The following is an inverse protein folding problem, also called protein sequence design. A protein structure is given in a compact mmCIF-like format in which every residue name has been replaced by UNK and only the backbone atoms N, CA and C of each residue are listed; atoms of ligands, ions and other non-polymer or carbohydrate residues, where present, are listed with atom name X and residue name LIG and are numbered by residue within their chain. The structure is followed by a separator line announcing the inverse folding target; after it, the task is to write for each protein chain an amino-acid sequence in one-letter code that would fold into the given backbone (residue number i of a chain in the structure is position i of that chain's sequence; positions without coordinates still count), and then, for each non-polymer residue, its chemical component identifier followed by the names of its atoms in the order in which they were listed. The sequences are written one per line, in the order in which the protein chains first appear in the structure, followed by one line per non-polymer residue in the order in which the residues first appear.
data_IF_998563263796
#
_entry.id   IF_998563263796
#
_cell.length_a   1.000
_cell.length_b   1.000
_cell.length_c   1.000
_cell.angle_alpha   90.00
_cell.angle_beta   90.00
_cell.angle_gamma   90.00
#
_symmetry.space_group_name_H-M   'P 1'
#
loop_
_entity.id
_entity.type
_entity.pdbx_description
1 polymer ?
#
# COMPACT_ATOMS: atom_id res chain seq x y z
N UNK A 1 -4.53 -12.33 -6.27
CA UNK A 1 -5.98 -12.93 -6.20
C UNK A 1 -5.95 -13.99 -5.75
N UNK A 2 -6.39 -14.18 -4.15
CA UNK A 2 -6.67 -15.35 -3.50
C UNK A 2 -8.08 -15.60 -3.61
N UNK A 3 -8.69 -17.33 -2.96
CA UNK A 3 -9.66 -17.16 -3.97
C UNK A 3 -10.10 -17.81 -2.35
N UNK A 4 -11.16 -17.41 -1.67
CA UNK A 4 -11.65 -17.80 -0.46
C UNK A 4 -12.41 -18.96 -0.02
N UNK A 5 -12.88 -19.77 -1.33
CA UNK A 5 -13.54 -20.89 -1.42
C UNK A 5 -12.72 -21.89 -2.67
N UNK A 6 -11.85 -21.92 -3.06
CA UNK A 6 -11.40 -22.66 -4.35
C UNK A 6 -11.76 -24.50 -4.51
N UNK A 7 -12.25 -24.78 -3.60
CA UNK A 7 -12.82 -26.43 -3.47
C UNK A 7 -14.16 -25.99 -4.24
N UNK A 8 -15.00 -24.99 -4.44
CA UNK A 8 -15.96 -24.60 -5.06
C UNK A 8 -16.12 -25.49 -6.52
N UNK A 9 -15.05 -24.92 -7.29
CA UNK A 9 -14.32 -25.01 -8.68
C UNK A 9 -14.66 -26.90 -8.96
N UNK A 10 -14.58 -27.63 -7.81
CA UNK A 10 -14.86 -28.74 -8.38
C UNK A 10 -15.85 -29.32 -8.30
N UNK A 11 -16.68 -28.84 -8.26
CA UNK A 11 -18.36 -28.79 -8.43
C UNK A 11 -18.46 -28.63 -9.56
N UNK A 12 -17.73 -27.41 -10.44
CA UNK A 12 -17.76 -27.29 -12.30
C UNK A 12 -18.51 -28.08 -13.12
N UNK A 13 -17.14 -29.81 -13.01
CA UNK A 13 -17.20 -30.99 -13.31
C UNK A 13 -18.24 -31.56 -13.43
N UNK A 14 -19.25 -32.02 -12.54
CA UNK A 14 -20.46 -32.72 -12.18
C UNK A 14 -21.17 -32.07 -13.24
N UNK A 15 -21.43 -30.54 -12.35
CA UNK A 15 -22.41 -30.03 -13.20
C UNK A 15 -22.68 -29.57 -14.72
N UNK A 16 -21.32 -29.30 -15.16
CA UNK A 16 -21.27 -28.84 -16.54
C UNK A 16 -21.70 -30.36 -17.00
N UNK A 17 -20.81 -31.58 -16.48
CA UNK A 17 -21.13 -32.76 -17.34
C UNK A 17 -22.94 -33.05 -17.23
N UNK A 18 -23.57 -32.95 -16.46
CA UNK A 18 -24.91 -33.29 -16.58
C UNK A 18 -25.70 -32.01 -17.12
N UNK A 19 -25.43 -30.92 -17.32
CA UNK A 19 -25.93 -29.90 -18.64
C UNK A 19 -25.78 -30.53 -20.10
N UNK A 20 -24.14 -31.41 -20.07
CA UNK A 20 -24.06 -31.68 -21.33
C UNK A 20 -24.74 -32.58 -21.97
N UNK A 21 -24.92 -33.93 -20.77
CA UNK A 21 -25.36 -35.05 -20.99
C UNK A 21 -27.26 -34.81 -21.62
N UNK A 22 -27.76 -34.06 -20.59
CA UNK A 22 -29.00 -33.28 -20.80
C UNK A 22 -29.51 -32.83 -22.00
N UNK A 23 -28.00 -32.32 -22.76
CA UNK A 23 -28.37 -32.12 -24.13
C UNK A 23 -27.84 -32.78 -25.06
N UNK A 24 -27.26 -33.71 -24.72
CA UNK A 24 -26.88 -35.45 -25.61
C UNK A 24 -27.97 -35.96 -25.48
N UNK A 25 -29.13 -36.04 -24.40
CA UNK A 25 -30.18 -36.89 -24.60
C UNK A 25 -31.11 -36.03 -25.30
N UNK A 26 -31.27 -36.61 -26.58
CA UNK A 26 -31.67 -35.77 -27.20
C UNK A 26 -33.15 -36.87 -27.67
N UNK A 27 -34.23 -36.55 -27.45
CA UNK A 27 -35.64 -36.78 -27.93
C UNK A 27 -35.26 -37.93 -29.14
N UNK A 28 -35.22 -39.08 -29.40
CA UNK A 28 -35.47 -39.90 -30.12
C UNK A 28 -36.79 -39.48 -30.99
N UNK A 29 -36.54 -39.17 -32.10
CA UNK A 29 -38.18 -38.66 -32.84
C UNK A 29 -38.36 -39.94 -33.61
N UNK A 30 -39.49 -40.46 -33.47
CA UNK A 30 -40.09 -42.15 -33.81
C UNK A 30 -40.53 -41.29 -35.22
N UNK A 31 -40.13 -41.91 -36.14
CA UNK A 31 -40.94 -41.67 -37.69
C UNK A 31 -42.36 -42.85 -37.33
N UNK A 32 -42.97 -41.59 -37.60
CA UNK A 32 -44.80 -41.93 -38.07
C UNK A 32 -44.74 -42.19 -39.41
N UNK A 33 -45.13 -43.35 -39.95
CA UNK A 33 -45.77 -43.31 -41.07
C UNK A 33 -47.02 -43.18 -41.03
N UNK A 34 -47.18 -42.20 -42.09
CA UNK A 34 -48.47 -41.59 -42.62
C UNK A 34 -49.00 -41.69 -43.87
N UNK A 35 -49.97 -42.22 -44.21
CA UNK A 35 -50.52 -42.90 -45.41
C UNK A 35 -50.20 -41.74 -46.69
N UNK A 36 -50.18 -40.62 -46.74
CA UNK A 36 -50.05 -39.32 -47.60
C UNK A 36 -49.59 -38.13 -46.91
N UNK A 37 -48.29 -37.87 -47.62
CA UNK A 37 -47.52 -36.91 -47.26
C UNK A 37 -47.58 -35.06 -48.09
N UNK A 38 -48.09 -35.50 -49.20
CA UNK A 38 -48.03 -34.95 -50.25
C UNK A 38 -48.31 -33.14 -49.26
N UNK A 39 -49.66 -32.95 -49.08
CA UNK A 39 -49.89 -31.74 -48.53
C UNK A 39 -48.83 -31.34 -47.67
N UNK A 40 -48.16 -32.15 -46.48
CA UNK A 40 -47.18 -31.23 -45.81
C UNK A 40 -45.86 -31.72 -46.41
N UNK A 41 -45.35 -32.16 -46.97
CA UNK A 41 -44.05 -31.59 -48.10
C UNK A 41 -44.38 -30.51 -48.41
N UNK A 42 -45.40 -29.84 -49.48
CA UNK A 42 -46.08 -28.39 -49.46
C UNK A 42 -45.77 -27.25 -48.44
N UNK A 43 -46.23 -27.92 -47.43
CA UNK A 43 -46.50 -27.00 -45.91
C UNK A 43 -44.94 -26.84 -45.60
N UNK A 44 -43.87 -27.56 -45.61
CA UNK A 44 -42.51 -28.07 -45.27
C UNK A 44 -41.70 -27.65 -46.13
N UNK A 45 -42.03 -27.17 -47.39
CA UNK A 45 -40.87 -26.25 -47.98
C UNK A 45 -40.94 -24.73 -47.41
N UNK A 46 -41.68 -24.36 -46.99
CA UNK A 46 -41.65 -23.16 -46.63
C UNK A 46 -41.16 -22.70 -45.37
N UNK A 47 -41.19 -23.73 -44.67
CA UNK A 47 -40.55 -24.15 -43.17
C UNK A 47 -38.80 -23.97 -43.27
N UNK A 48 -38.51 -24.69 -44.25
CA UNK A 48 -37.35 -24.84 -44.24
C UNK A 48 -35.80 -23.89 -44.40
N UNK A 49 -36.86 -22.60 -44.94
CA UNK A 49 -35.92 -21.85 -44.75
C UNK A 49 -34.78 -21.42 -43.99
N UNK A 50 -35.13 -21.44 -42.28
CA UNK A 50 -34.77 -21.30 -41.35
C UNK A 50 -34.04 -22.51 -40.38
N UNK A 51 -33.65 -23.50 -41.19
CA UNK A 51 -33.01 -24.37 -40.36
C UNK A 51 -31.34 -24.14 -40.04
N UNK A 52 -30.45 -23.27 -40.89
CA UNK A 52 -29.08 -22.95 -39.95
C UNK A 52 -29.17 -22.49 -38.90
N UNK A 53 -30.20 -21.26 -38.68
CA UNK A 53 -30.34 -20.35 -37.36
C UNK A 53 -30.73 -21.34 -36.65
N UNK A 54 -31.74 -22.39 -36.56
CA UNK A 54 -32.08 -23.33 -35.27
C UNK A 54 -31.26 -24.05 -34.71
N UNK A 55 -29.96 -24.48 -35.78
CA UNK A 55 -28.66 -24.83 -35.21
C UNK A 55 -27.70 -24.42 -34.17
N UNK A 56 -27.44 -23.36 -34.52
CA UNK A 56 -27.03 -21.77 -34.19
C UNK A 56 -27.10 -21.61 -32.79
N UNK A 57 -28.80 -21.12 -32.63
CA UNK A 57 -29.39 -21.47 -31.17
C UNK A 57 -29.32 -22.12 -30.50
N UNK A 58 -29.44 -23.42 -30.95
CA UNK A 58 -28.66 -24.85 -29.84
C UNK A 58 -27.75 -24.41 -29.39
N UNK A 59 -26.71 -24.32 -30.15
CA UNK A 59 -25.52 -24.77 -29.43
C UNK A 59 -25.07 -23.14 -28.90
N UNK A 60 -25.43 -21.72 -29.42
CA UNK A 60 -25.72 -20.42 -28.54
C UNK A 60 -26.08 -21.24 -26.75
N UNK A 61 -27.83 -21.46 -26.98
CA UNK A 61 -28.02 -21.48 -25.74
C UNK A 61 -26.72 -22.23 -24.52
N UNK A 62 -26.32 -23.59 -25.11
CA UNK A 62 -25.12 -24.34 -24.90
C UNK A 62 -24.11 -23.76 -24.05
N UNK A 63 -23.90 -22.80 -24.80
CA UNK A 63 -22.38 -22.13 -24.34
C UNK A 63 -23.16 -20.99 -23.35
N UNK A 64 -24.12 -20.49 -23.32
CA UNK A 64 -24.47 -19.32 -22.85
C UNK A 64 -24.91 -20.17 -21.27
N UNK A 65 -25.57 -21.31 -20.99
CA UNK A 65 -25.57 -22.27 -19.67
C UNK A 65 -24.25 -22.58 -19.63
N UNK A 66 -23.28 -22.82 -20.08
CA UNK A 66 -22.05 -23.08 -19.34
C UNK A 66 -21.30 -21.84 -18.72
N UNK A 67 -21.22 -20.84 -19.35
CA UNK A 67 -20.53 -19.21 -18.98
C UNK A 67 -21.79 -19.29 -18.03
N UNK A 68 -22.90 -19.00 -17.54
CA UNK A 68 -23.73 -18.99 -17.31
C UNK A 68 -23.09 -19.72 -15.76
N UNK A 69 -22.89 -20.86 -15.88
CA UNK A 69 -22.33 -21.93 -14.35
C UNK A 69 -21.14 -21.57 -14.30
N UNK A 70 -20.03 -21.01 -15.30
CA UNK A 70 -18.60 -20.83 -14.91
C UNK A 70 -19.05 -19.58 -14.05
N UNK A 71 -19.54 -18.09 -14.42
CA UNK A 71 -19.93 -16.82 -13.72
C UNK A 71 -19.99 -17.13 -12.45
N UNK A 72 -21.38 -18.35 -12.23
CA UNK A 72 -21.99 -18.43 -11.20
C UNK A 72 -20.83 -19.04 -10.00
N UNK A 73 -19.67 -19.63 -10.46
CA UNK A 73 -19.16 -20.44 -9.49
C UNK A 73 -18.03 -19.98 -9.53
N UNK A 74 -17.25 -18.86 -10.57
CA UNK A 74 -16.19 -17.70 -9.94
C UNK A 74 -16.64 -17.20 -8.90
N UNK A 75 -17.97 -16.27 -9.16
CA UNK A 75 -18.50 -15.51 -7.54
C UNK A 75 -18.66 -16.22 -6.67
N UNK A 76 -19.26 -17.62 -6.53
CA UNK A 76 -19.33 -18.30 -5.16
C UNK A 76 -17.83 -18.52 -4.63
N UNK A 77 -16.83 -18.58 -5.74
CA UNK A 77 -15.45 -18.59 -5.17
C UNK A 77 -14.85 -17.35 -4.56
N UNK A 78 -15.84 -16.81 -4.16
CA UNK A 78 -15.44 -15.09 -3.97
C UNK A 78 -14.02 -15.00 -4.26
N UNK A 79 -13.45 -14.15 -5.44
CA UNK A 79 -11.99 -13.60 -5.41
C UNK A 79 -11.99 -12.53 -4.48
N UNK A 80 -10.95 -12.66 -3.86
CA UNK A 80 -10.44 -11.62 -3.05
C UNK A 80 -9.15 -11.01 -3.40
N UNK A 81 -8.97 -9.54 -3.25
CA UNK A 81 -7.53 -9.28 -3.16
C UNK A 81 -7.40 -8.70 -1.89
N UNK A 82 -6.50 -9.13 -1.13
CA UNK A 82 -5.48 -8.67 -0.37
C UNK A 82 -4.97 -7.47 -0.75
N UNK A 83 -5.55 -6.45 -0.34
CA UNK A 83 -5.11 -5.49 -0.19
C UNK A 83 -4.47 -4.96 1.35
N UNK A 84 -3.16 -5.36 0.96
CA UNK A 84 -2.16 -4.79 2.69
C UNK A 84 -3.00 -3.49 2.46
N UNK A 85 -3.61 -3.50 4.02
CA UNK A 85 -4.48 -2.42 4.32
C UNK A 85 -2.89 -1.68 5.07
N UNK A 86 -2.18 -0.62 4.41
CA UNK A 86 -1.29 0.25 5.87
C UNK A 86 -2.21 0.81 6.91
N UNK A 87 -2.01 -0.22 7.88
CA UNK A 87 -3.05 0.51 9.45
C UNK A 87 -3.76 -0.77 10.08
N UNK A 88 -3.78 -0.66 11.12
CA UNK A 88 -4.31 -1.67 11.98
C UNK A 88 -5.50 -0.79 12.74
N UNK A 89 -5.93 -1.65 13.26
CA UNK A 89 -7.26 -0.59 14.31
C UNK A 89 -6.80 0.74 15.37
N UNK A 90 -5.33 0.29 15.37
CA UNK A 90 -4.83 0.77 16.14
C UNK A 90 -3.10 1.13 15.95
N UNK A 91 -2.53 2.39 15.54
CA UNK A 91 -1.97 2.57 14.37
C UNK A 91 -0.33 3.68 14.86
N UNK A 92 0.45 3.76 15.42
CA UNK A 92 1.47 4.08 15.51
C UNK A 92 2.16 4.80 14.66
N UNK A 93 2.27 6.04 14.14
CA UNK A 93 3.22 6.57 12.69
C UNK A 93 4.02 7.42 13.49
N UNK A 94 5.28 6.89 13.59
CA UNK A 94 6.81 7.58 14.08
C UNK A 94 7.42 7.98 12.61
N UNK A 95 7.26 9.82 12.85
CA UNK A 95 8.11 10.22 11.08
C UNK A 95 9.30 10.58 12.10
N UNK A 96 10.14 10.96 11.16
CA UNK A 96 11.81 11.33 11.27
C UNK A 96 11.77 12.88 10.40
N UNK A 97 11.91 13.62 11.54
CA UNK A 97 12.10 15.13 10.95
C UNK A 97 13.68 15.56 11.20
N UNK A 98 14.42 14.48 10.78
CA UNK A 98 15.79 14.86 10.89
C UNK A 98 16.26 15.71 9.71
N UNK A 99 17.43 16.60 9.92
CA UNK A 99 17.95 17.37 9.12
C UNK A 99 18.02 16.39 7.61
N UNK A 100 18.38 15.41 7.20
CA UNK A 100 18.51 14.25 6.46
C UNK A 100 17.04 14.12 5.37
N UNK A 101 16.08 14.44 6.17
CA UNK A 101 14.48 14.37 5.70
C UNK A 101 14.69 15.63 4.76
N UNK A 102 15.11 17.05 4.41
CA UNK A 102 14.84 17.80 3.96
C UNK A 102 16.05 17.80 2.35
N UNK A 103 16.24 16.76 2.22
CA UNK A 103 17.29 16.36 1.15
C UNK A 103 15.97 16.12 -0.05
N UNK A 104 16.29 16.30 -1.36
CA UNK A 104 15.64 16.47 -2.43
C UNK A 104 15.57 15.35 -3.55
N UNK A 105 16.03 14.18 -2.99
CA UNK A 105 16.71 12.60 -4.00
C UNK A 105 15.40 12.02 -4.40
N UNK A 106 14.27 12.47 -3.92
CA UNK A 106 13.05 12.28 -4.54
C UNK A 106 12.14 13.44 -5.01
N UNK A 107 10.77 13.28 -6.02
CA UNK A 107 10.02 14.11 -5.99
C UNK A 107 9.67 14.84 -4.72
N UNK A 108 9.77 15.99 -4.64
CA UNK A 108 9.54 16.95 -3.44
C UNK A 108 11.17 17.05 -2.77
N UNK A 109 10.60 16.35 -1.19
CA UNK A 109 11.59 16.22 -0.72
C UNK A 109 11.27 14.50 0.29
N UNK A 110 12.68 14.11 1.16
CA UNK A 110 11.89 12.57 1.62
C UNK A 110 10.71 13.33 2.71
N UNK A 111 11.11 14.58 3.10
CA UNK A 111 10.14 14.53 4.08
C UNK A 111 8.36 14.45 3.67
N UNK A 112 8.68 15.36 2.57
CA UNK A 112 7.27 15.44 2.12
C UNK A 112 6.48 13.90 1.80
N UNK A 113 7.19 13.27 1.20
CA UNK A 113 7.53 11.60 0.56
C UNK A 113 6.94 10.47 2.31
N UNK A 114 7.34 11.47 3.08
CA UNK A 114 7.64 10.55 4.46
C UNK A 114 5.85 11.10 4.67
N UNK A 115 5.64 12.85 4.37
CA UNK A 115 4.22 13.05 4.98
C UNK A 115 2.90 12.04 4.09
N UNK A 116 3.33 11.55 2.54
CA UNK A 116 2.49 11.20 1.41
C UNK A 116 2.40 9.41 2.34
N UNK A 117 3.42 8.78 3.03
CA UNK A 117 3.33 7.79 3.70
C UNK A 117 2.10 7.74 4.50
N UNK A 118 2.40 8.93 5.45
CA UNK A 118 1.29 8.78 6.84
C UNK A 118 -0.05 9.19 6.45
N UNK A 119 -0.21 10.11 4.94
CA UNK A 119 -1.31 10.52 4.65
C UNK A 119 -2.20 8.99 4.22
N UNK A 120 -1.50 8.15 3.79
CA UNK A 120 -1.76 6.95 3.21
C UNK A 120 -2.44 5.96 4.15
N UNK A 121 -1.72 6.09 5.34
CA UNK A 121 -2.30 5.42 6.52
C UNK A 121 -3.40 5.88 7.08
N UNK A 122 -3.52 7.48 7.01
CA UNK A 122 -4.50 8.38 7.74
C UNK A 122 -5.81 7.49 6.81
N UNK A 123 -5.59 7.47 5.28
CA UNK A 123 -6.77 7.58 4.45
C UNK A 123 -7.56 6.08 4.63
N UNK A 124 -6.60 4.99 4.74
CA UNK A 124 -6.57 3.55 5.37
C UNK A 124 -7.71 3.38 6.52
N UNK A 125 -7.80 3.88 7.01
CA UNK A 125 -8.94 4.14 8.12
C UNK A 125 -9.73 3.81 8.15
N UNK A 126 -10.42 2.65 8.54
CA UNK A 126 -11.71 2.18 8.96
C UNK A 126 -12.53 2.60 10.14
N UNK A 127 -14.05 2.38 9.95
CA UNK A 127 -14.24 2.59 11.19
C UNK A 127 -13.84 1.75 12.99
N UNK A 128 -13.66 2.63 13.67
CA UNK A 128 -13.14 2.54 15.09
C UNK A 128 -11.75 2.33 14.93
N UNK A 129 -11.41 2.34 13.89
CA UNK A 129 -9.48 2.74 13.65
C UNK A 129 -8.96 3.74 14.08
N UNK A 130 -7.63 3.80 15.02
CA UNK A 130 -7.12 4.91 15.86
C UNK A 130 -5.83 5.20 15.09
N UNK A 131 -5.32 5.86 14.73
CA UNK A 131 -4.20 6.36 14.64
C UNK A 131 -3.50 7.85 15.68
N UNK A 132 -2.11 7.64 16.54
CA UNK A 132 -1.13 8.46 16.85
C UNK A 132 -0.14 8.69 16.39
N UNK A 133 0.16 10.06 15.74
CA UNK A 133 1.50 10.50 14.92
C UNK A 133 2.33 11.32 16.85
N UNK A 134 3.24 10.32 16.16
CA UNK A 134 4.81 10.80 16.83
C UNK A 134 6.27 11.55 15.59
N UNK A 135 6.77 12.74 16.04
CA UNK A 135 7.41 13.63 15.41
C UNK A 135 8.82 12.87 16.22
N UNK A 136 10.03 12.98 15.54
CA UNK A 136 11.70 12.04 16.05
C UNK A 136 12.46 13.53 14.87
N UNK A 137 12.85 13.78 16.24
CA UNK A 137 13.93 15.08 15.94
C UNK A 137 15.03 15.12 16.76
N UNK A 138 15.52 15.80 17.05
CA UNK A 138 16.33 16.52 18.51
C UNK A 138 15.73 15.56 19.40
N UNK A 139 14.19 15.69 20.01
CA UNK A 139 13.69 15.26 20.80
C UNK A 139 12.42 15.13 19.91
N UNK A 140 11.88 13.61 20.75
CA UNK A 140 10.88 12.89 19.94
C UNK A 140 9.86 13.01 21.00
N UNK A 141 8.40 13.36 20.25
CA UNK A 141 7.25 14.13 20.82
C UNK A 141 6.19 13.43 20.47
N UNK A 142 4.45 13.35 21.13
CA UNK A 142 3.53 13.15 20.21
C UNK A 142 3.16 14.38 19.35
N UNK A 143 2.87 14.36 17.95
CA UNK A 143 2.39 15.07 17.49
C UNK A 143 0.61 15.41 17.67
N UNK A 144 0.45 13.98 17.50
CA UNK A 144 -1.27 14.03 17.69
C UNK A 144 -1.12 12.50 18.53
N UNK A 145 -2.27 12.67 19.64
CA UNK A 145 -2.52 11.53 20.80
C UNK A 145 -3.75 10.71 19.68
N UNK A 146 -3.89 9.40 20.22
CA UNK A 146 -4.53 8.21 19.59
C UNK A 146 -6.04 9.36 19.22
N UNK A 147 -6.54 9.37 17.88
CA UNK A 147 -7.42 9.63 17.40
C UNK A 147 -8.25 8.64 16.24
N UNK A 148 -9.76 8.79 15.91
CA UNK A 148 -10.58 8.21 14.65
C UNK A 148 -10.82 9.41 13.95
N UNK A 149 -10.34 11.23 13.87
CA UNK A 149 -10.31 12.10 13.26
C UNK A 149 -9.71 11.92 12.43
N UNK A 150 -9.79 11.58 11.03
CA UNK A 150 -8.47 11.82 9.73
C UNK A 150 -8.45 12.77 9.39
N UNK A 151 -9.36 14.03 9.15
CA UNK A 151 -9.10 15.41 9.09
C UNK A 151 -8.42 16.61 9.69
N UNK A 152 -8.47 15.84 11.28
CA UNK A 152 -7.48 16.76 11.94
C UNK A 152 -6.39 15.62 12.21
N UNK A 153 -5.90 14.54 11.94
CA UNK A 153 -4.81 13.74 11.85
C UNK A 153 -3.86 14.04 10.55
N UNK A 154 -4.76 14.54 9.38
CA UNK A 154 -4.20 14.81 7.74
C UNK A 154 -3.85 16.26 8.52
N UNK A 155 -4.53 17.51 8.59
CA UNK A 155 -3.91 18.14 9.42
C UNK A 155 -2.54 18.66 10.14
N UNK A 156 -2.29 17.41 11.48
CA UNK A 156 -1.20 17.86 11.70
C UNK A 156 -0.52 17.49 11.16
N UNK A 157 -0.36 16.36 10.10
CA UNK A 157 0.24 15.41 9.56
C UNK A 157 1.29 16.85 8.39
N UNK A 158 0.10 17.67 7.91
CA UNK A 158 0.65 18.52 7.14
C UNK A 158 1.20 19.75 7.40
N UNK A 159 1.07 19.97 9.42
CA UNK A 159 1.60 21.53 9.52
C UNK A 159 2.89 20.63 10.22
N UNK A 160 3.27 19.62 10.14
CA UNK A 160 4.90 19.21 10.63
C UNK A 160 5.61 19.64 9.52
N UNK A 161 6.81 20.45 10.29
CA UNK A 161 8.08 20.51 9.42
C UNK A 161 9.59 19.37 9.96
N UNK A 162 10.34 19.27 9.11
CA UNK A 162 11.64 18.72 8.92
C UNK A 162 12.65 20.16 9.58
N UNK A 163 13.34 19.61 10.57
CA UNK A 163 14.42 20.09 11.60
C UNK A 163 16.10 20.32 11.08
N UNK A 164 16.53 20.87 11.51
CA UNK A 164 18.04 20.97 10.77
C UNK A 164 18.98 20.13 12.19
N UNK A 165 18.21 19.25 12.81
CA UNK A 165 19.14 18.60 13.71
C UNK A 165 18.76 16.76 13.14
N UNK A 166 19.87 16.11 14.15
CA UNK A 166 20.01 14.37 13.87
C UNK A 166 18.88 14.21 14.61
N UNK A 167 18.58 12.94 14.18
CA UNK A 167 17.33 12.31 14.30
C UNK A 167 17.53 11.37 15.82
N UNK A 168 16.88 11.61 17.06
CA UNK A 168 16.77 10.51 17.98
C UNK A 168 15.69 9.67 17.41
N UNK A 169 15.78 8.94 16.73
CA UNK A 169 14.62 7.58 16.11
C UNK A 169 13.69 6.26 17.10
N UNK A 170 15.18 6.44 18.28
CA UNK A 170 15.54 5.14 19.26
C UNK A 170 14.33 5.49 20.53
N UNK A 171 14.24 7.23 20.63
CA UNK A 171 13.36 7.80 21.71
C UNK A 171 11.75 7.86 21.22
N UNK A 172 11.56 7.67 20.01
CA UNK A 172 10.58 7.68 18.77
C UNK A 172 9.49 6.83 18.67
N UNK A 173 11.36 5.54 18.64
CA UNK A 173 10.38 4.40 18.44
C UNK A 173 9.68 3.80 20.22
N UNK A 174 10.67 3.95 21.00
CA UNK A 174 10.33 3.74 22.42
C UNK A 174 9.08 4.31 23.27
N UNK A 175 8.68 5.52 22.50
CA UNK A 175 7.24 5.98 23.02
C UNK A 175 6.35 5.59 21.71
N UNK A 176 6.73 5.03 21.00
CA UNK A 176 5.91 4.61 20.54
C UNK A 176 5.54 2.88 20.22
N UNK A 177 5.92 1.91 20.87
CA UNK A 177 5.87 1.36 21.32
C UNK A 177 5.28 1.06 22.63
N UNK A 178 5.41 2.03 23.68
CA UNK A 178 4.75 2.55 25.10
C UNK A 178 3.56 2.84 24.62
N UNK A 179 2.94 3.60 23.43
CA UNK A 179 1.73 3.78 23.07
C UNK A 179 1.09 2.68 22.40
N UNK A 180 1.67 1.51 22.11
CA UNK A 180 1.29 0.30 21.33
C UNK A 180 0.88 -0.69 22.30
N UNK A 181 2.23 -0.85 23.33
CA UNK A 181 1.41 -1.84 24.38
C UNK A 181 0.15 -1.56 25.36
N UNK A 182 -0.48 -0.31 25.16
CA UNK A 182 -1.42 -0.05 25.60
C UNK A 182 -2.89 -0.56 24.89
N UNK A 183 -2.60 -1.13 23.50
CA UNK A 183 -3.60 -1.06 22.83
C UNK A 183 -3.52 -2.37 22.12
N UNK A 184 -4.93 -2.92 21.86
CA UNK A 184 -4.49 -4.54 21.25
C UNK A 184 -4.55 -4.27 19.84
N UNK A 185 -3.14 -4.96 19.21
CA UNK A 185 -3.01 -5.30 17.96
C UNK A 185 -2.67 -4.07 17.04
N UNK A 186 -2.09 -3.47 18.14
CA UNK A 186 -1.37 -2.21 17.66
C UNK A 186 -0.03 -2.14 17.03
N UNK A 187 -0.03 -1.61 15.55
CA UNK A 187 0.83 -1.19 14.66
C UNK A 187 1.75 0.06 14.65
N UNK A 188 3.32 -0.53 14.60
CA UNK A 188 4.17 1.02 14.47
C UNK A 188 4.73 0.97 12.92
N UNK A 189 4.29 2.05 12.62
CA UNK A 189 4.91 2.49 10.97
C UNK A 189 6.04 3.51 11.98
N UNK A 190 7.58 2.93 11.30
CA UNK A 190 8.30 4.18 11.41
C UNK A 190 8.83 4.56 9.72
N UNK A 191 8.70 5.76 9.52
CA UNK A 191 8.81 6.60 8.09
C UNK A 191 10.13 7.05 8.48
N UNK A 192 11.31 6.99 7.77
CA UNK A 192 12.32 7.71 7.84
C UNK A 192 13.31 7.12 6.74
N UNK A 193 14.60 7.74 6.01
CA UNK A 193 15.32 7.43 5.62
C UNK A 193 16.00 6.23 5.75
N UNK A 194 16.46 6.09 6.88
CA UNK A 194 17.33 4.93 7.50
C UNK A 194 18.59 5.52 7.77
N UNK A 195 18.91 6.82 8.21
CA UNK A 195 20.14 7.17 8.50
C UNK A 195 20.37 7.64 9.80
N UNK A 196 20.33 6.47 10.55
CA UNK A 196 20.65 6.42 12.14
C UNK A 196 20.95 4.63 12.66
N UNK A 197 21.64 4.80 13.69
CA UNK A 197 22.35 3.45 14.12
C UNK A 197 21.35 2.53 14.14
N UNK A 198 21.76 0.92 13.50
CA UNK A 198 21.21 0.01 13.56
C UNK A 198 20.22 -0.30 15.49
N UNK A 199 18.86 -0.62 15.03
CA UNK A 199 17.89 -1.13 16.15
C UNK A 199 17.92 -2.29 16.46
N UNK A 200 19.12 -3.22 16.86
CA UNK A 200 18.37 -4.66 17.39
C UNK A 200 17.42 -5.02 17.89
N UNK A 201 16.91 -4.21 19.07
CA UNK A 201 15.83 -4.34 19.90
C UNK A 201 14.36 -4.28 19.24
N UNK A 202 14.73 -3.74 17.79
CA UNK A 202 13.34 -4.14 17.07
C UNK A 202 13.56 -4.49 15.71
N UNK A 203 14.40 -5.45 15.81
CA UNK A 203 14.36 -6.25 14.32
C UNK A 203 13.73 -7.37 14.64
N UNK A 204 12.76 -7.77 15.38
CA UNK A 204 12.34 -8.98 15.52
C UNK A 204 11.08 -8.99 15.99
N UNK A 205 10.27 -7.32 15.94
CA UNK A 205 8.94 -6.75 16.24
C UNK A 205 8.22 -7.00 15.27
N UNK A 206 7.49 -8.36 14.96
CA UNK A 206 6.41 -8.54 14.21
C UNK A 206 5.07 -6.95 13.91
N UNK A 207 5.11 -6.25 14.47
CA UNK A 207 4.16 -5.24 14.83
C UNK A 207 4.85 -4.43 14.50
N UNK A 208 6.30 -3.67 14.36
CA UNK A 208 6.81 -2.48 13.94
C UNK A 208 7.48 -3.07 12.15
N UNK A 209 6.84 -1.86 11.43
CA UNK A 209 7.23 -1.53 10.31
C UNK A 209 7.70 -0.70 9.80
N UNK A 210 8.54 -0.75 8.97
CA UNK A 210 9.90 0.71 8.41
C UNK A 210 9.43 0.63 7.34
N UNK A 211 9.46 2.27 6.68
CA UNK A 211 9.10 2.52 5.66
C UNK A 211 10.16 3.61 5.23
N UNK A 212 10.45 2.86 4.38
CA UNK A 212 11.95 3.66 3.70
C UNK A 212 11.41 5.12 2.71
N UNK A 213 12.07 6.23 3.12
CA UNK A 213 12.37 7.07 2.18
C UNK A 213 13.05 7.59 1.92
N UNK A 214 13.42 8.33 0.27
CA UNK A 214 14.66 8.20 -0.07
C UNK A 214 15.17 7.57 -1.14
N UNK A 215 15.66 7.19 -2.24
CA UNK A 215 16.56 6.68 -3.09
C UNK A 215 17.81 6.50 -2.87
N UNK A 216 18.93 7.85 -2.60
CA UNK A 216 19.57 7.95 -3.08
C UNK A 216 20.87 7.85 -1.54
N UNK A 217 21.81 7.49 -1.23
CA UNK A 217 22.64 7.96 -0.01
C UNK A 217 23.79 8.69 0.04
N UNK A 218 23.44 9.53 -1.15
CA UNK A 218 24.63 10.64 -1.64
C UNK A 218 23.92 12.18 -0.55
N UNK A 219 24.69 11.93 0.35
CA UNK A 219 24.06 13.56 1.46
C UNK A 219 25.73 13.96 1.84
N UNK A 220 25.73 14.78 1.60
CA UNK A 220 26.85 15.82 2.93
C UNK A 220 26.49 16.66 4.02
N UNK A 221 26.56 16.42 5.06
CA UNK A 221 25.82 16.89 6.16
C UNK A 221 26.88 17.48 6.90
N UNK A 222 26.87 18.45 7.59
CA UNK A 222 27.11 19.30 9.14
C UNK A 222 27.00 18.29 10.06
N UNK A 223 27.99 17.69 10.74
CA UNK A 223 27.95 16.66 11.77
C UNK A 223 28.15 17.38 13.24
N UNK A 224 28.95 18.39 13.05
CA UNK A 224 29.55 19.09 14.29
C UNK A 224 29.55 20.67 13.96
N UNK A 225 29.20 21.61 14.42
CA UNK A 225 29.22 23.23 14.52
C UNK A 225 29.36 23.56 15.92
N UNK A 226 30.22 24.51 16.67
CA UNK A 226 30.68 24.74 17.57
C UNK A 226 31.57 25.94 17.71
N UNK A 227 30.68 26.68 18.46
CA UNK A 227 32.22 28.18 18.63
C UNK A 227 32.12 27.95 20.17
N UNK A 228 33.24 28.51 20.40
CA UNK A 228 33.58 28.60 21.87
C UNK A 228 34.39 29.82 21.65
N UNK A 229 34.65 30.70 22.79
CA UNK A 229 35.46 31.49 22.92
C UNK A 229 36.65 31.07 24.11
N UNK A 230 37.42 30.49 24.05
CA UNK A 230 38.57 30.25 25.16
C UNK A 230 38.76 31.68 25.87
N UNK A 231 38.78 31.55 27.24
CA UNK A 231 39.15 32.38 28.57
C UNK A 231 40.34 32.88 28.45
N UNK A 232 40.32 34.36 27.94
CA UNK A 232 41.14 35.69 27.46
C UNK A 232 41.20 35.48 26.51
N UNK A 233 40.95 34.88 25.52
CA UNK A 233 41.26 35.20 23.84
C UNK A 233 40.13 36.13 23.14
N UNK A 234 41.05 37.11 22.39
CA UNK A 234 40.00 38.02 22.00
C UNK A 234 39.23 37.57 20.75
N UNK A 235 39.76 35.96 20.12
CA UNK A 235 38.89 35.48 19.24
C UNK A 235 38.27 34.47 19.45
N UNK A 236 37.29 33.98 18.06
CA UNK A 236 36.21 32.82 18.40
C UNK A 236 36.74 31.53 17.77
N UNK A 237 36.84 30.47 18.62
CA UNK A 237 37.71 29.18 17.79
C UNK A 237 35.77 28.44 17.12
N UNK A 238 36.30 28.04 16.09
CA UNK A 238 35.25 27.56 15.38
C UNK A 238 35.78 26.13 15.05
N UNK A 239 34.99 24.70 15.61
CA UNK A 239 34.74 23.95 15.32
C UNK A 239 33.85 23.48 14.05
N UNK A 240 34.04 22.71 13.00
CA UNK A 240 33.25 22.18 12.14
C UNK A 240 33.33 20.47 11.71
N UNK A 241 32.56 20.05 11.91
CA UNK A 241 32.59 18.89 11.14
C UNK A 241 31.79 18.60 10.18
N UNK A 242 32.50 18.18 9.32
CA UNK A 242 31.42 18.02 7.66
C UNK A 242 31.87 16.22 7.43
N UNK A 243 30.62 15.63 7.15
CA UNK A 243 31.12 14.32 6.73
C UNK A 243 30.09 14.19 5.19
N UNK A 244 30.98 13.27 4.28
CA UNK A 244 30.34 13.16 2.94
C UNK A 244 29.96 11.79 3.02
N UNK A 245 28.69 11.29 2.89
CA UNK A 245 28.17 9.70 3.08
C UNK A 245 27.90 9.07 2.02
N UNK A 246 28.00 10.16 0.66
CA UNK A 246 28.29 9.30 -0.55
C UNK A 246 29.78 8.67 -0.76
N UNK A 247 29.81 7.63 -1.56
CA UNK A 247 30.99 6.93 -2.12
C UNK A 247 32.17 7.85 -3.29
N UNK A 248 31.29 8.86 -3.46
CA UNK A 248 32.17 10.02 -4.49
C UNK A 248 32.23 10.78 -4.14
N UNK A 249 33.58 11.52 -4.45
CA UNK A 249 33.86 13.01 -3.92
C UNK A 249 33.12 14.10 -4.09
N UNK A 250 33.09 14.84 -3.47
CA UNK A 250 31.76 16.14 -3.73
C UNK A 250 32.65 17.12 -2.88
N UNK A 251 32.56 18.37 -4.00
CA UNK A 251 33.10 19.32 -3.97
C UNK A 251 31.51 20.71 -3.65
N UNK A 252 32.39 21.78 -2.88
CA UNK A 252 31.05 22.64 -2.34
C UNK A 252 31.59 23.67 -1.44
N UNK A 253 30.84 24.78 -1.49
CA UNK A 253 31.42 25.84 -1.29
C UNK A 253 30.55 26.02 0.49
N UNK A 254 31.71 26.27 1.29
CA UNK A 254 31.45 26.43 2.47
C UNK A 254 31.15 27.61 3.14
N UNK A 255 29.90 28.75 3.41
CA UNK A 255 30.13 29.86 3.65
C UNK A 255 29.53 30.03 5.17
N UNK A 256 30.56 30.74 5.88
CA UNK A 256 30.29 31.38 7.20
C UNK A 256 29.70 32.59 7.63
N UNK A 257 28.64 32.66 8.14
CA UNK A 257 28.22 34.14 8.61
C UNK A 257 28.09 34.67 9.81
N UNK A 258 28.10 35.54 9.88
CA UNK A 258 27.99 36.32 11.74
C UNK A 258 27.01 37.40 11.51
N UNK A 259 26.06 37.03 12.07
CA UNK A 259 24.74 38.58 11.68
C UNK A 259 24.78 38.73 10.08
N UNK A 260 24.32 38.15 9.43
CA UNK A 260 24.33 38.17 8.22
C UNK A 260 25.61 38.64 6.94
N UNK A 261 26.70 38.52 7.83
CA UNK A 261 28.09 38.83 6.87
C UNK A 261 29.05 37.63 6.92
N UNK A 262 29.09 37.68 5.66
CA UNK A 262 30.41 36.47 5.37
C UNK A 262 31.61 36.71 5.71
N UNK A 263 32.13 35.93 7.06
CA UNK A 263 33.44 36.12 7.57
C UNK A 263 34.84 34.86 7.23
#
# INVERSE_FOLDING_TARGET
MQLLAPTVFIALIPLAGIIILLYLLKLRRVPVEIASTFLWRQALQDVQANIPFQKLKRNLLLVLQLLALTALIAGLAAPYVLAERLGGKNTVIVMDASGSMKATDVEGSRFEQARGWARRIISGMGRGDEVAVIVSGARSHVAAAFSSDQRKLVQTVAGLQPTDCATNIKDGLLLAMSLAARRPNAQVYVVSDGAFEPLPEVSGSSNVRFLKVGERNENVAILAFEASRPAGAKEHQLFLRIHNFSKQPKEGLLSLYHDDEII
#
